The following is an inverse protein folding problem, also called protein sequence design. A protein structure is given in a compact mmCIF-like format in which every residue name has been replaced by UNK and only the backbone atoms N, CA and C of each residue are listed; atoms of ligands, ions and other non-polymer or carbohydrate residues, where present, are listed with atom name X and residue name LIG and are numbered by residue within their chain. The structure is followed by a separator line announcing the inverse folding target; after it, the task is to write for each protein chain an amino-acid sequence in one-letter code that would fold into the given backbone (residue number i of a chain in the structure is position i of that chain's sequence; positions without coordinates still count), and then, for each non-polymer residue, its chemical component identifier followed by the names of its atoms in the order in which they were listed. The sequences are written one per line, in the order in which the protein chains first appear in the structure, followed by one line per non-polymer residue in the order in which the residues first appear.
data_IF_668186870244
#
_entry.id   IF_668186870244
#
_cell.length_a   1.000
_cell.length_b   1.000
_cell.length_c   1.000
_cell.angle_alpha   90.00
_cell.angle_beta   90.00
_cell.angle_gamma   90.00
#
_symmetry.space_group_name_H-M   'P 1'
#
loop_
_entity.id
_entity.type
_entity.pdbx_description
1 polymer ?
#
# COMPACT_ATOMS: atom_id res chain seq x y z
N UNK A 1 13.20 -6.71 11.90
CA UNK A 1 13.68 -6.53 10.54
C UNK A 1 13.46 -4.84 10.30
N UNK A 2 14.29 -4.10 9.55
CA UNK A 2 14.74 -2.54 8.76
C UNK A 2 13.85 -2.84 7.38
N UNK A 3 12.74 -2.21 7.53
CA UNK A 3 12.16 -2.25 6.22
C UNK A 3 12.27 -0.51 5.78
N UNK A 4 11.68 -0.04 4.37
CA UNK A 4 11.45 1.16 3.58
C UNK A 4 9.89 1.23 3.74
N UNK A 5 9.25 1.80 4.34
CA UNK A 5 8.14 2.42 3.94
C UNK A 5 7.45 3.89 3.20
N UNK A 6 6.92 4.27 2.22
CA UNK A 6 5.95 5.14 2.03
C UNK A 6 4.84 5.83 2.30
N UNK A 7 4.97 6.60 3.58
CA UNK A 7 3.80 6.97 4.46
C UNK A 7 3.67 8.44 3.83
N UNK A 8 2.13 8.75 4.16
CA UNK A 8 1.44 10.32 4.01
C UNK A 8 1.95 10.69 5.20
N UNK A 9 2.16 11.98 5.70
CA UNK A 9 1.91 13.08 6.65
C UNK A 9 0.74 14.31 6.17
N UNK A 10 -0.03 14.32 7.27
CA UNK A 10 -0.34 15.78 6.76
C UNK A 10 0.14 16.47 8.05
N UNK A 11 1.68 17.70 7.65
CA UNK A 11 2.46 18.16 7.90
C UNK A 11 1.86 19.51 8.74
N UNK A 12 1.44 19.11 9.72
CA UNK A 12 0.97 20.86 10.46
C UNK A 12 2.32 21.02 11.01
N UNK A 13 2.82 22.48 11.25
CA UNK A 13 3.83 22.82 11.82
C UNK A 13 3.16 22.31 13.25
N UNK A 14 3.96 22.17 13.83
CA UNK A 14 4.12 22.01 15.71
C UNK A 14 3.77 20.34 16.24
N UNK A 15 3.30 19.14 15.52
CA UNK A 15 3.17 17.93 15.58
C UNK A 15 4.51 16.83 15.77
N UNK A 16 4.60 16.33 16.82
CA UNK A 16 5.33 15.42 16.96
C UNK A 16 5.20 13.78 16.10
N UNK A 17 5.97 13.05 15.94
CA UNK A 17 6.14 12.20 14.89
C UNK A 17 5.08 11.34 15.93
N UNK A 18 4.67 11.03 17.24
CA UNK A 18 4.80 9.51 17.54
C UNK A 18 3.60 9.54 17.58
N UNK A 19 2.46 9.62 16.95
CA UNK A 19 0.96 8.88 17.05
C UNK A 19 0.08 8.91 15.67
N UNK A 20 0.95 9.44 14.63
CA UNK A 20 1.03 8.66 13.14
C UNK A 20 -0.30 7.51 12.76
N UNK A 21 -1.31 7.29 13.37
CA UNK A 21 -2.33 5.90 12.75
C UNK A 21 -1.84 5.87 11.22
N UNK A 22 -1.04 5.23 10.52
CA UNK A 22 -1.51 4.95 9.13
C UNK A 22 -3.05 4.58 8.64
N UNK A 23 -3.12 5.86 8.48
CA UNK A 23 -4.36 5.97 7.64
C UNK A 23 -4.22 4.88 6.50
N UNK A 24 -4.07 4.29 6.26
CA UNK A 24 -4.10 3.69 4.98
C UNK A 24 -4.96 4.70 4.07
N UNK A 25 -4.61 4.70 2.27
CA UNK A 25 -5.56 4.64 1.65
C UNK A 25 -6.82 3.64 1.04
N UNK A 26 -6.95 2.67 1.65
CA UNK A 26 -8.09 1.44 2.00
C UNK A 26 -9.30 2.16 3.17
N UNK A 27 -8.36 2.82 3.99
CA UNK A 27 -9.35 3.39 4.99
C UNK A 27 -10.68 4.17 4.85
N UNK A 28 -10.94 5.07 3.89
CA UNK A 28 -11.65 5.27 2.76
C UNK A 28 -12.78 4.51 2.38
N UNK A 29 -12.39 3.00 1.54
CA UNK A 29 -12.81 2.21 1.08
C UNK A 29 -13.55 1.14 1.68
N UNK A 30 -13.07 1.44 3.15
CA UNK A 30 -13.60 0.34 4.11
C UNK A 30 -15.02 1.42 5.43
N UNK A 31 -14.69 2.47 5.07
CA UNK A 31 -15.71 3.39 5.82
C UNK A 31 -17.31 3.09 5.02
N UNK A 32 -17.36 3.29 3.66
CA UNK A 32 -18.26 2.68 2.95
C UNK A 32 -19.12 1.76 3.70
N UNK A 33 -18.63 0.36 3.87
CA UNK A 33 -19.10 -0.79 3.93
C UNK A 33 -19.05 -0.33 5.62
N UNK A 34 -19.35 0.33 6.27
CA UNK A 34 -19.62 0.59 8.02
C UNK A 34 -20.85 1.14 7.30
N UNK A 35 -21.01 2.10 6.35
CA UNK A 35 -22.30 2.72 6.27
C UNK A 35 -23.31 2.53 5.66
N UNK A 36 -23.22 1.44 4.66
CA UNK A 36 -24.09 0.41 4.07
C UNK A 36 -23.82 0.99 2.74
N UNK A 37 -23.62 2.26 2.63
CA UNK A 37 -23.09 2.96 1.06
C UNK A 37 -21.84 2.25 0.31
N UNK A 38 -21.92 1.35 -0.36
CA UNK A 38 -20.91 1.32 -1.04
C UNK A 38 -20.96 2.28 -2.12
N UNK A 39 -19.83 3.39 -2.77
CA UNK A 39 -20.18 4.26 -3.66
C UNK A 39 -19.93 4.12 -5.06
N UNK A 40 -20.40 2.73 -5.01
CA UNK A 40 -19.98 2.38 -6.51
C UNK A 40 -21.00 2.79 -7.74
N UNK A 41 -21.43 4.09 -7.87
CA UNK A 41 -21.24 4.28 -9.48
C UNK A 41 -20.20 4.21 -10.36
N UNK A 42 -19.19 3.12 -9.75
CA UNK A 42 -17.75 3.33 -10.70
C UNK A 42 -17.55 2.14 -11.87
N UNK A 43 -16.81 2.91 -12.82
CA UNK A 43 -16.21 1.58 -13.70
C UNK A 43 -16.13 0.33 -13.67
N UNK A 44 -16.27 -0.50 -14.79
CA UNK A 44 -15.79 -2.04 -14.32
C UNK A 44 -14.38 -2.48 -13.90
N UNK A 45 -13.39 -1.48 -14.02
CA UNK A 45 -11.99 -1.50 -13.41
C UNK A 45 -12.30 -1.53 -12.00
N UNK A 46 -13.16 -0.47 -11.40
CA UNK A 46 -13.11 -0.47 -10.28
C UNK A 46 -13.64 -1.83 -9.33
N UNK A 47 -14.89 -1.92 -9.57
CA UNK A 47 -15.28 -3.06 -9.68
C UNK A 47 -14.54 -4.45 -9.41
N UNK A 48 -13.28 -4.50 -10.44
CA UNK A 48 -12.98 -5.82 -10.57
C UNK A 48 -11.68 -5.45 -9.31
N UNK A 49 -11.33 -4.52 -9.17
CA UNK A 49 -9.90 -4.19 -8.33
C UNK A 49 -10.96 -4.23 -6.90
N UNK A 50 -12.09 -4.35 -6.57
CA UNK A 50 -12.58 -4.72 -5.33
C UNK A 50 -12.53 -6.19 -5.16
N UNK A 51 -13.60 -6.88 -6.35
CA UNK A 51 -13.03 -8.54 -6.54
C UNK A 51 -12.12 -8.98 -6.39
N UNK A 52 -10.88 -8.45 -6.92
CA UNK A 52 -9.85 -8.97 -6.83
C UNK A 52 -9.18 -8.89 -5.11
N UNK A 53 -9.73 -8.05 -4.24
CA UNK A 53 -8.85 -7.81 -3.00
C UNK A 53 -9.86 -8.86 -1.99
N UNK A 54 -11.34 -8.90 -2.69
CA UNK A 54 -12.47 -10.09 -1.53
C UNK A 54 -11.74 -11.52 -1.64
N UNK A 55 -11.58 -11.74 -3.34
CA UNK A 55 -11.01 -13.26 -3.15
C UNK A 55 -9.36 -13.51 -3.32
N UNK A 56 -8.51 -12.41 -3.10
CA UNK A 56 -7.16 -12.63 -2.54
C UNK A 56 -7.35 -12.58 -0.85
N UNK A 57 -8.12 -12.03 -0.15
CA UNK A 57 -8.40 -12.18 1.53
C UNK A 57 -9.07 -13.36 1.52
N UNK A 58 -9.72 -14.02 0.56
CA UNK A 58 -10.54 -15.48 1.13
C UNK A 58 -9.47 -16.37 1.24
N UNK A 59 -8.88 -16.74 -0.14
CA UNK A 59 -7.93 -17.27 -0.25
C UNK A 59 -6.79 -17.34 1.05
N UNK A 60 -6.83 -16.16 1.52
CA UNK A 60 -5.53 -16.29 2.62
C UNK A 60 -6.16 -16.59 3.67
N UNK A 61 -7.72 -16.57 3.74
CA UNK A 61 -8.45 -17.00 5.27
C UNK A 61 -8.39 -18.66 4.95
N UNK A 62 -8.36 -18.91 3.89
CA UNK A 62 -8.67 -20.54 4.01
C UNK A 62 -7.23 -21.24 4.20
N UNK A 63 -6.08 -20.68 3.56
CA UNK A 63 -5.22 -21.46 3.04
C UNK A 63 -3.79 -21.06 3.92
N UNK A 64 -3.93 -19.71 4.30
CA UNK A 64 -2.57 -18.78 4.46
C UNK A 64 -2.90 -18.08 5.70
N UNK A 65 -3.63 -18.35 6.30
CA UNK A 65 -4.19 -18.02 7.79
C UNK A 65 -3.31 -17.19 8.41
N UNK A 66 -1.79 -17.43 8.45
CA UNK A 66 -1.00 -17.37 9.13
C UNK A 66 -0.21 -15.45 8.38
N UNK A 67 -0.35 -15.94 6.92
CA UNK A 67 0.03 -14.40 6.39
C UNK A 67 -0.74 -13.13 6.62
N UNK A 68 -0.21 -11.90 6.45
CA UNK A 68 -0.92 -11.00 6.99
C UNK A 68 -2.12 -10.54 6.05
N UNK A 69 -2.86 -10.02 6.34
CA UNK A 69 -4.18 -9.50 5.18
C UNK A 69 -3.87 -7.66 4.88
N UNK A 70 -4.32 -8.21 3.17
CA UNK A 70 -3.91 -6.80 2.52
C UNK A 70 -4.65 -5.51 2.44
N UNK A 71 -6.30 -5.94 3.36
CA UNK A 71 -6.84 -4.96 4.01
C UNK A 71 -6.22 -4.23 4.78
N UNK A 72 -5.80 -5.10 5.68
CA UNK A 72 -4.83 -3.74 7.39
C UNK A 72 -3.68 -4.11 7.46
N UNK A 73 -3.04 -4.50 6.43
CA UNK A 73 -1.33 -4.54 6.67
C UNK A 73 -0.97 -3.08 6.21
N UNK A 74 0.29 -3.04 6.30
CA UNK A 74 1.18 -1.82 6.28
C UNK A 74 2.20 -2.65 4.54
N UNK A 75 2.22 -2.00 3.94
CA UNK A 75 3.19 -2.06 2.34
C UNK A 75 4.32 -1.27 2.68
N UNK A 76 5.29 -1.93 2.21
CA UNK A 76 6.83 -1.61 2.35
C UNK A 76 7.48 -2.36 1.02
N UNK A 77 8.56 -1.79 1.09
CA UNK A 77 9.38 -2.31 0.53
C UNK A 77 10.15 -3.56 0.89
N UNK A 78 10.73 -4.71 0.32
CA UNK A 78 11.51 -6.03 0.43
C UNK A 78 13.30 -5.41 1.00
N UNK A 79 13.55 -5.81 1.81
CA UNK A 79 15.05 -5.15 2.40
C UNK A 79 15.99 -5.33 0.83
N UNK A 80 15.81 -6.30 0.02
CA UNK A 80 16.60 -7.10 -0.86
C UNK A 80 16.38 -6.13 -2.25
N UNK A 81 15.23 -5.20 -2.12
CA UNK A 81 15.00 -4.84 -3.37
C UNK A 81 15.48 -3.33 -3.68
N UNK A 82 15.93 -2.52 -2.28
CA UNK A 82 16.40 -1.33 -2.69
C UNK A 82 17.63 -0.36 -1.77
N UNK A 83 18.41 0.05 -2.30
CA UNK A 83 19.37 0.94 -1.49
C UNK A 83 18.50 1.61 -1.68
N UNK A 84 18.72 2.52 -0.83
CA UNK A 84 18.42 4.20 -0.34
C UNK A 84 17.98 5.06 -2.04
N UNK A 85 18.83 4.96 -2.54
CA UNK A 85 18.98 5.81 -3.70
C UNK A 85 17.99 5.11 -4.47
N UNK A 86 17.61 3.64 -4.46
CA UNK A 86 17.03 3.36 -5.13
C UNK A 86 15.29 3.04 -5.40
N UNK A 87 15.23 3.57 -4.29
CA UNK A 87 14.27 3.78 -2.96
C UNK A 87 13.27 5.15 -3.45
N UNK A 88 13.94 6.06 -3.57
CA UNK A 88 14.34 7.46 -3.97
C UNK A 88 13.84 7.51 -5.09
N UNK A 89 14.48 6.87 -6.00
CA UNK A 89 14.54 6.97 -7.78
C UNK A 89 13.12 6.39 -7.84
N UNK A 90 13.15 5.33 -7.21
CA UNK A 90 11.78 5.01 -7.63
C UNK A 90 10.35 5.33 -7.08
N UNK A 91 10.43 5.82 -6.36
CA UNK A 91 9.65 6.72 -5.55
C UNK A 91 9.58 8.33 -6.41
N UNK A 92 10.58 9.04 -6.97
CA UNK A 92 10.44 10.08 -7.96
C UNK A 92 9.78 9.45 -8.79
N UNK A 93 9.87 8.20 -9.44
CA UNK A 93 9.60 7.73 -11.16
C UNK A 93 7.91 7.62 -10.63
N UNK A 94 7.64 7.15 -9.43
CA UNK A 94 5.94 6.66 -8.95
C UNK A 94 4.99 7.97 -8.58
N UNK A 95 6.11 8.99 -7.76
CA UNK A 95 4.98 10.50 -7.40
C UNK A 95 5.35 10.93 -8.69
N UNK A 96 6.04 11.10 -9.96
CA UNK A 96 5.35 11.18 -11.38
C UNK A 96 4.65 10.95 -12.14
N UNK A 97 3.89 9.59 -11.54
CA UNK A 97 2.95 8.30 -11.94
C UNK A 97 1.46 9.53 -11.53
N UNK A 98 1.11 9.81 -13.08
CA UNK A 98 0.05 10.34 -12.87
C UNK A 98 -1.73 9.53 -11.97
N UNK A 99 -1.67 9.02 -11.30
CA UNK A 99 -2.67 8.42 -10.43
C UNK A 99 -3.58 9.65 -9.57
N UNK A 100 -4.87 10.18 -10.68
CA UNK A 100 -5.59 11.24 -10.21
C UNK A 100 -5.63 11.63 -8.53
N UNK A 101 -5.83 10.40 -7.66
CA UNK A 101 -6.19 10.13 -6.52
C UNK A 101 -4.96 10.81 -5.50
N UNK A 102 -3.51 10.20 -6.22
CA UNK A 102 -2.27 11.25 -5.37
C UNK A 102 -1.71 12.65 -5.74
N UNK A 103 -2.32 12.84 -7.02
CA UNK A 103 -1.94 14.51 -7.63
C UNK A 103 -3.33 15.11 -6.74
N UNK A 104 -4.86 14.33 -6.37
CA UNK A 104 -5.51 15.24 -5.60
C UNK A 104 -5.02 15.16 -4.15
N UNK A 105 -4.33 14.09 -3.23
CA UNK A 105 -4.20 14.23 -2.37
C UNK A 105 -2.70 15.67 -2.42
N UNK A 106 -1.41 15.53 -3.00
CA UNK A 106 -0.85 16.67 -3.34
C UNK A 106 -1.17 17.71 -3.40
N UNK A 107 -2.16 17.81 -4.14
CA UNK A 107 -3.05 19.70 -4.21
C UNK A 107 -3.19 19.95 -2.85
N UNK A 108 -3.86 19.44 -1.69
CA UNK A 108 -4.10 19.37 -0.43
C UNK A 108 -3.17 19.72 0.55
N UNK A 109 -1.66 19.90 -0.23
CA UNK A 109 -0.62 19.83 0.73
C UNK A 109 -0.32 18.39 1.40
N UNK A 110 -0.70 17.41 1.44
CA UNK A 110 -0.12 16.10 2.14
C UNK A 110 0.94 15.80 1.10
N UNK A 111 1.77 15.69 2.47
CA UNK A 111 3.68 15.40 2.03
C UNK A 111 3.68 13.78 1.96
N UNK A 112 4.47 13.29 1.28
CA UNK A 112 4.96 11.67 1.00
C UNK A 112 6.74 12.29 1.61
N UNK A 113 6.12 10.59 2.63
CA UNK A 113 7.74 10.86 2.99
C UNK A 113 7.75 9.27 2.99
N UNK A 114 9.21 9.19 2.62
CA UNK A 114 10.14 7.80 2.79
C UNK A 114 10.81 7.70 4.24
N UNK A 115 10.02 6.81 4.84
CA UNK A 115 11.04 6.27 6.48
C UNK A 115 11.56 5.00 6.48
N UNK A 116 12.05 4.49 7.44
CA UNK A 116 12.59 3.56 7.66
C UNK A 116 12.15 2.98 8.60
N UNK A 117 11.44 2.04 8.94
CA UNK A 117 10.65 1.55 9.91
C UNK A 117 11.57 -0.18 10.57
N UNK A 118 11.55 -0.06 11.83
CA UNK A 118 12.13 -1.54 12.61
C UNK A 118 10.68 -2.21 12.90
N UNK A 119 10.53 -3.41 12.45
CA UNK A 119 9.45 -4.25 12.29
C UNK A 119 9.60 -5.30 13.56
N UNK A 120 8.88 -5.65 14.52
CA UNK A 120 9.14 -6.39 15.86
C UNK A 120 7.92 -7.58 16.05
N UNK A 121 8.50 -8.49 15.76
CA UNK A 121 7.42 -9.96 15.44
C UNK A 121 6.03 -9.29 14.37
N UNK A 122 5.43 -10.22 14.40
CA UNK A 122 4.34 -10.05 13.25
C UNK A 122 3.80 -11.05 12.18
N UNK A 123 3.42 -10.99 11.29
CA UNK A 123 2.74 -11.38 10.20
C UNK A 123 3.77 -10.52 8.88
N UNK A 124 4.52 -11.03 8.18
CA UNK A 124 5.52 -10.56 6.89
C UNK A 124 5.08 -11.51 5.76
N UNK A 125 4.70 -11.00 4.54
CA UNK A 125 4.56 -11.81 3.43
C UNK A 125 5.12 -10.95 2.53
N UNK A 126 5.93 -11.55 1.68
CA UNK A 126 6.61 -10.81 0.14
C UNK A 126 5.87 -11.64 -1.18
N UNK A 127 5.25 -10.64 -1.49
CA UNK A 127 4.54 -10.95 -2.72
C UNK A 127 5.23 -10.77 -4.22
N UNK A 128 4.77 -10.96 -5.23
CA UNK A 128 4.86 -10.49 -6.45
C UNK A 128 3.69 -9.92 -6.72
N UNK A 129 3.97 -8.24 -6.91
CA UNK A 129 2.59 -7.62 -7.60
C UNK A 129 2.60 -7.47 -8.80
N UNK A 130 2.71 -8.48 -9.64
CA UNK A 130 2.42 -8.45 -11.05
C UNK A 130 1.71 -9.36 -10.79
N UNK A 131 1.12 -10.92 -10.30
CA UNK A 131 0.01 -11.68 -9.94
C UNK A 131 -1.25 -10.89 -9.61
N UNK A 132 -1.27 -9.64 -8.90
CA UNK A 132 -2.41 -8.75 -8.87
C UNK A 132 -2.91 -7.95 -9.56
N UNK A 133 -2.39 -8.22 -11.07
CA UNK A 133 -2.72 -7.50 -12.38
C UNK A 133 -3.65 -8.44 -12.71
N UNK A 134 -5.47 -8.89 -12.69
CA UNK A 134 -6.45 -9.59 -12.85
C UNK A 134 -7.70 -8.95 -13.61
N UNK A 135 -7.38 -8.01 -14.28
CA UNK A 135 -8.02 -7.13 -14.79
C UNK A 135 -9.04 -7.94 -15.49
N UNK A 136 -8.19 -8.72 -16.17
CA UNK A 136 -9.47 -9.97 -17.62
C UNK A 136 -9.33 -11.24 -16.88
N UNK A 137 -9.03 -11.36 -15.96
CA UNK A 137 -9.26 -13.05 -15.23
C UNK A 137 -10.37 -13.56 -14.71
N UNK A 138 -10.89 -14.40 -14.63
CA UNK A 138 -12.32 -15.19 -14.91
C UNK A 138 -12.22 -15.27 -12.84
N UNK A 139 -12.81 -15.46 -11.48
CA UNK A 139 -13.29 -16.12 -10.63
C UNK A 139 -11.78 -16.67 -10.42
N UNK A 140 -11.79 -17.77 -10.87
CA UNK A 140 -11.39 -19.27 -10.73
C UNK A 140 -9.57 -18.55 -11.09
N UNK A 141 -9.68 -18.19 -12.01
CA UNK A 141 -8.29 -17.62 -12.49
C UNK A 141 -7.63 -16.61 -11.20
N UNK A 142 -8.03 -15.60 -10.72
CA UNK A 142 -8.17 -15.03 -9.58
C UNK A 142 -7.59 -16.02 -8.74
N UNK A 143 -8.37 -16.62 -7.97
CA UNK A 143 -8.26 -17.94 -6.67
C UNK A 143 -6.70 -18.69 -7.46
N UNK A 144 -6.41 -18.85 -8.32
CA UNK A 144 -5.26 -19.34 -8.88
C UNK A 144 -3.92 -18.50 -8.76
N UNK A 145 -3.72 -17.28 -9.54
CA UNK A 145 -3.03 -16.25 -8.84
C UNK A 145 -2.86 -15.78 -7.47
N UNK A 146 -4.20 -15.85 -6.85
CA UNK A 146 -3.95 -15.46 -5.45
C UNK A 146 -2.96 -16.48 -4.55
N UNK A 147 -3.27 -17.55 -4.83
CA UNK A 147 -2.55 -18.68 -4.40
C UNK A 147 -1.22 -18.82 -4.81
N UNK A 148 -0.83 -18.05 -5.57
CA UNK A 148 0.78 -18.48 -6.39
C UNK A 148 1.15 -17.07 -5.44
N UNK A 149 0.17 -16.01 -5.67
CA UNK A 149 0.80 -14.80 -4.89
C UNK A 149 1.27 -14.81 -3.15
N UNK A 150 0.53 -15.62 -2.56
CA UNK A 150 0.54 -15.67 -0.95
C UNK A 150 1.70 -17.04 -0.19
N UNK A 151 1.70 -18.09 -1.69
CA UNK A 151 3.04 -18.76 -1.85
C UNK A 151 4.38 -18.22 -1.94
N UNK A 152 4.52 -16.74 -2.21
CA UNK A 152 5.42 -15.89 -2.41
C UNK A 152 6.39 -16.68 -4.04
N UNK A 153 5.48 -17.04 -4.71
CA UNK A 153 5.72 -17.12 -6.14
C UNK A 153 5.98 -15.78 -6.89
N UNK A 154 7.19 -16.34 -8.04
CA UNK A 154 7.38 -14.94 -8.48
C UNK A 154 7.99 -13.99 -8.19
N UNK A 155 8.24 -12.97 -8.77
CA UNK A 155 9.18 -11.89 -7.98
C UNK A 155 8.96 -10.97 -7.10
N UNK A 156 9.79 -11.26 -6.13
CA UNK A 156 9.10 -10.46 -4.58
C UNK A 156 9.55 -8.95 -4.57
N UNK A 157 8.66 -8.63 -4.81
CA UNK A 157 8.68 -6.65 -4.82
C UNK A 157 7.90 -5.84 -4.13
N UNK A 158 7.48 -6.82 -3.79
CA UNK A 158 5.89 -5.80 -2.30
C UNK A 158 5.90 -6.78 -1.14
N UNK A 159 6.36 -6.03 -0.46
CA UNK A 159 6.23 -6.23 1.25
C UNK A 159 4.78 -6.26 2.01
N UNK A 160 4.26 -6.86 2.69
CA UNK A 160 3.34 -7.05 2.99
C UNK A 160 3.38 -6.90 4.83
N UNK A 161 3.47 -6.22 6.27
CA UNK A 161 3.25 -6.29 7.20
C UNK A 161 2.17 -6.04 8.09
N UNK A 162 2.01 -7.23 8.72
CA UNK A 162 0.85 -6.86 10.23
C UNK A 162 1.47 -7.39 11.52
N UNK A 163 1.94 -6.38 12.14
CA UNK A 163 2.45 -6.15 13.28
C UNK A 163 2.88 -5.11 14.20
N UNK A 164 3.22 -4.90 15.28
CA UNK A 164 4.19 -3.82 15.95
C UNK A 164 4.72 -3.09 15.06
N UNK A 165 5.05 -2.13 15.30
CA UNK A 165 6.44 -1.30 14.39
C UNK A 165 7.01 0.02 14.91
N UNK A 166 8.16 0.45 14.43
CA UNK A 166 8.63 1.70 15.29
C UNK A 166 9.14 2.23 13.66
N UNK A 167 9.06 3.53 13.71
CA UNK A 167 9.80 4.25 12.90
C UNK A 167 11.16 4.87 13.47
N UNK A 168 12.31 4.49 12.59
CA UNK A 168 13.33 4.49 13.15
C UNK A 168 14.00 5.66 12.30
N UNK A 169 13.80 6.51 11.33
CA UNK A 169 14.21 7.43 10.73
C UNK A 169 13.73 7.78 9.68
N UNK A 170 13.80 9.22 8.92
CA UNK A 170 12.64 9.87 8.12
C UNK A 170 13.85 9.77 7.06
N UNK A 171 13.60 8.88 5.80
CA UNK A 171 15.09 9.29 5.19
C UNK A 171 14.48 10.33 3.86
N UNK A 172 13.42 10.64 3.66
CA UNK A 172 13.42 11.75 2.08
C UNK A 172 12.06 12.28 2.57
N UNK A 173 11.62 13.45 2.43
CA UNK A 173 10.22 14.50 2.39
C UNK A 173 10.24 14.40 0.73
N UNK A 174 9.10 14.50 0.34
CA UNK A 174 8.62 14.82 -0.86
C UNK A 174 7.36 16.16 -0.72
N UNK A 175 7.70 17.33 -0.77
CA UNK A 175 6.96 18.58 -0.69
C UNK A 175 6.28 18.74 -2.00
N UNK A 176 4.92 19.11 -1.76
CA UNK A 176 3.93 20.14 -2.32
C UNK A 176 4.25 20.68 -3.71
N UNK A 177 4.51 19.85 -4.86
CA UNK A 177 4.26 21.09 -6.07
C UNK A 177 3.67 22.27 -6.00
N UNK A 178 3.40 23.37 -5.42
CA UNK A 178 2.79 24.19 -5.19
C UNK A 178 2.97 24.72 -7.28
N UNK A 179 1.61 24.10 -8.06
CA UNK A 179 1.35 24.39 -8.98
C UNK A 179 1.20 26.13 -8.87
N UNK A 180 2.17 26.71 -9.71
CA UNK A 180 2.03 28.30 -9.82
C UNK A 180 0.36 28.88 -10.07
N UNK A 181 -0.61 29.61 -9.66
CA UNK A 181 -1.82 29.79 -10.45
C UNK A 181 -1.74 30.42 -11.86
N UNK A 182 -1.95 29.74 -12.86
CA UNK A 182 -1.98 30.04 -14.36
C UNK A 182 -2.88 31.28 -14.16
#
# INVERSE_FOLDING_TARGET
MKVLHLGWSVWNEGQQLSTARPESRWSYYWQGRRTGQMPFAGTGKAAMDVLKEYVFEEVRRSDFKAAPSRQRCLFAFPPQVLREDEAVATLESMALVRSPTVQAFWKKGVWKVLMELELAGGAVHIGDSKLLDCSHLTVEQIETEAGKYWRGEGNTDELLYEGPFRVTRMVKSFEPQVLAPR
#
